data_IF_338536900569
#
_entry.id   IF_338536900569
#
_cell.length_a   1.000
_cell.length_b   1.000
_cell.length_c   1.000
_cell.angle_alpha   90.00
_cell.angle_beta   90.00
_cell.angle_gamma   90.00
#
_symmetry.space_group_name_H-M   'P 1'
#
loop_
_entity.id
_entity.type
_entity.pdbx_description
1 polymer ?
#
# COMPACT_ATOMS: atom_id res chain seq x y z
N UNK A 1 0.28 19.58 7.63
CA UNK A 1 -0.98 19.83 7.53
C UNK A 1 -1.67 19.54 8.89
N UNK A 2 -1.99 18.55 9.26
CA UNK A 2 -2.60 17.48 10.56
C UNK A 2 -1.70 18.63 11.32
N UNK A 3 -0.72 18.69 11.98
CA UNK A 3 -0.49 20.33 12.82
C UNK A 3 -0.77 21.28 12.74
N UNK A 4 -1.05 21.20 11.14
CA UNK A 4 -1.46 23.35 10.89
C UNK A 4 -3.44 23.18 11.46
N UNK A 5 -4.19 22.12 11.34
CA UNK A 5 -5.28 21.71 11.29
C UNK A 5 -5.61 21.86 12.84
N UNK A 6 -4.43 21.34 13.80
CA UNK A 6 -4.60 21.13 15.38
C UNK A 6 -4.83 19.88 16.03
N UNK A 7 -4.49 18.98 14.67
CA UNK A 7 -4.30 17.56 14.91
C UNK A 7 -3.04 16.57 15.74
N UNK A 8 -1.88 17.49 16.19
CA UNK A 8 -0.90 17.10 16.60
C UNK A 8 -0.06 17.41 15.56
N UNK A 9 1.39 16.86 16.03
CA UNK A 9 3.08 16.67 15.23
C UNK A 9 3.27 14.92 15.36
N UNK A 10 2.40 14.40 15.88
CA UNK A 10 3.11 13.22 15.92
C UNK A 10 2.26 12.05 15.39
N UNK A 11 3.10 10.85 14.78
CA UNK A 11 1.93 9.57 14.56
C UNK A 11 1.37 9.14 15.66
N UNK A 12 1.51 9.13 17.41
CA UNK A 12 0.68 9.02 18.10
C UNK A 12 -0.37 9.74 18.26
N UNK A 13 -0.55 11.30 18.34
CA UNK A 13 -1.41 11.93 18.35
C UNK A 13 -2.50 11.95 17.00
N UNK A 14 -2.32 11.54 16.21
CA UNK A 14 -3.21 10.73 15.04
C UNK A 14 -3.83 9.89 15.30
N UNK A 15 -2.92 8.94 15.91
CA UNK A 15 -3.66 7.87 16.46
C UNK A 15 -5.08 8.05 17.60
N UNK A 16 -4.54 8.81 18.18
CA UNK A 16 -5.49 9.49 19.30
C UNK A 16 -6.90 9.63 18.87
N UNK A 17 -6.64 10.58 18.32
CA UNK A 17 -7.38 11.24 17.52
C UNK A 17 -8.70 10.53 16.02
N UNK A 18 -7.90 9.22 15.87
CA UNK A 18 -9.08 8.24 15.08
C UNK A 18 -8.44 8.30 13.44
N UNK A 19 -7.68 9.23 13.16
CA UNK A 19 -6.91 9.35 11.86
C UNK A 19 -5.86 8.41 11.42
N UNK A 20 -5.90 7.52 12.75
CA UNK A 20 -4.72 6.26 11.75
C UNK A 20 -5.28 5.10 13.07
N UNK A 21 -5.06 4.27 12.45
CA UNK A 21 -5.45 3.28 13.29
C UNK A 21 -4.78 2.26 13.83
N UNK A 22 -3.84 1.47 14.92
CA UNK A 22 -3.11 1.34 15.37
C UNK A 22 -2.80 -0.19 14.52
N UNK A 23 -2.79 -0.45 13.29
CA UNK A 23 -2.44 -1.57 12.25
C UNK A 23 -1.64 -0.55 11.28
N UNK A 24 -2.28 0.45 11.05
CA UNK A 24 -1.51 1.64 10.09
C UNK A 24 -0.13 2.04 10.47
N UNK A 25 -0.42 2.47 11.49
CA UNK A 25 0.60 2.99 12.32
C UNK A 25 2.28 2.01 12.61
N UNK A 26 1.51 0.95 12.64
CA UNK A 26 2.65 -0.20 12.63
C UNK A 26 3.22 -0.42 11.43
N UNK A 27 2.24 -0.42 10.44
CA UNK A 27 3.39 -0.62 9.15
C UNK A 27 3.59 0.12 8.70
N UNK A 28 3.14 1.67 8.89
CA UNK A 28 3.86 2.97 8.22
C UNK A 28 5.44 3.02 9.14
N UNK A 29 5.21 2.66 10.33
CA UNK A 29 6.67 2.85 11.15
C UNK A 29 7.48 1.57 10.75
N UNK A 30 7.21 0.47 9.91
CA UNK A 30 8.41 -0.25 9.70
C UNK A 30 8.57 -0.10 8.48
N UNK A 31 7.73 0.55 7.71
CA UNK A 31 8.28 1.21 6.57
C UNK A 31 9.21 2.21 6.26
N UNK A 32 8.70 3.21 7.54
CA UNK A 32 9.63 4.18 7.33
C UNK A 32 10.82 3.82 8.05
N UNK A 33 11.27 2.80 9.22
CA UNK A 33 12.54 1.96 9.51
C UNK A 33 13.45 1.70 8.23
N UNK A 34 12.35 0.48 7.76
CA UNK A 34 13.07 0.17 6.41
C UNK A 34 14.03 1.45 5.22
N UNK A 35 12.93 2.26 4.88
CA UNK A 35 13.47 3.55 4.02
C UNK A 35 14.94 4.07 4.89
N UNK A 36 14.71 4.43 6.08
CA UNK A 36 15.91 5.20 6.60
C UNK A 36 17.02 4.37 6.78
N UNK A 37 16.92 3.03 6.82
CA UNK A 37 17.93 2.03 7.17
C UNK A 37 18.27 1.74 5.68
N UNK A 38 17.89 1.96 4.00
CA UNK A 38 18.23 1.68 2.66
C UNK A 38 19.09 3.25 2.66
N UNK A 39 18.33 4.53 3.49
CA UNK A 39 19.08 5.32 3.05
C UNK A 39 20.61 5.70 4.00
N UNK A 40 20.65 5.25 4.66
CA UNK A 40 21.77 5.03 5.86
C UNK A 40 22.54 4.26 4.90
N UNK A 41 22.48 3.32 4.91
CA UNK A 41 23.33 2.81 3.48
C UNK A 41 23.77 3.05 1.99
N UNK A 42 23.03 3.66 1.82
CA UNK A 42 23.16 4.89 0.08
C UNK A 42 24.24 5.46 0.83
N UNK A 43 24.25 6.61 1.86
CA UNK A 43 24.75 7.51 2.28
C UNK A 43 26.32 6.86 2.49
N UNK A 44 26.45 5.40 2.90
CA UNK A 44 27.70 4.79 3.45
C UNK A 44 28.30 4.76 1.99
N UNK A 45 27.05 4.27 1.30
CA UNK A 45 28.08 3.25 -0.32
C UNK A 45 28.56 4.01 -1.26
N UNK A 46 27.99 5.82 -1.02
CA UNK A 46 28.03 7.11 -1.74
C UNK A 46 29.50 7.35 -1.41
N UNK A 47 29.64 7.37 -0.31
CA UNK A 47 30.54 8.45 0.44
C UNK A 47 30.06 9.77 0.79
N UNK A 48 29.04 10.25 0.32
CA UNK A 48 28.23 11.52 0.55
C UNK A 48 26.99 11.43 0.74
N UNK A 49 26.38 12.20 1.23
CA UNK A 49 24.72 12.09 1.37
C UNK A 49 24.60 12.29 -0.20
N UNK A 50 23.66 11.20 -0.43
CA UNK A 50 22.72 10.68 -1.81
C UNK A 50 21.51 10.30 -1.13
N UNK A 51 20.55 10.81 -2.10
CA UNK A 51 19.43 10.21 -1.64
C UNK A 51 18.60 9.78 -2.93
N UNK A 52 19.42 9.54 -4.03
CA UNK A 52 18.99 8.68 -5.39
C UNK A 52 19.42 7.43 -5.17
N UNK A 53 18.80 6.28 -5.01
CA UNK A 53 19.04 4.58 -5.26
C UNK A 53 19.57 4.35 -6.56
N UNK A 54 20.68 4.82 -7.29
CA UNK A 54 21.13 4.92 -8.20
C UNK A 54 21.39 3.17 -8.44
N UNK A 55 21.09 2.61 -9.92
CA UNK A 55 21.56 1.45 -10.48
C UNK A 55 23.07 0.95 -9.57
N UNK A 56 23.87 1.48 -9.74
CA UNK A 56 25.17 1.11 -9.70
C UNK A 56 25.34 0.28 -7.83
N UNK A 57 24.59 1.61 -7.47
CA UNK A 57 25.22 1.51 -5.78
C UNK A 57 23.84 0.47 -5.21
N UNK A 58 22.83 0.15 -6.23
CA UNK A 58 21.46 -0.73 -5.71
C UNK A 58 22.18 -2.15 -4.99
N UNK A 59 22.88 -2.81 -5.26
CA UNK A 59 24.15 -3.99 -5.45
C UNK A 59 24.75 -3.87 -3.99
N UNK A 60 25.36 -3.19 -3.70
CA UNK A 60 26.46 -2.48 -2.88
C UNK A 60 25.33 -2.55 -1.74
N UNK A 61 24.53 -1.37 -1.72
CA UNK A 61 23.62 -1.12 -0.89
C UNK A 61 22.32 -2.58 -0.27
N UNK A 62 22.38 -3.33 -1.22
CA UNK A 62 21.79 -4.97 -0.98
C UNK A 62 22.52 -5.59 -0.46
N UNK A 63 23.95 -5.87 -0.52
CA UNK A 63 24.56 -6.89 0.06
C UNK A 63 24.83 -6.16 1.41
N UNK A 64 25.02 -5.00 1.72
CA UNK A 64 25.19 -4.25 3.44
C UNK A 64 23.83 -4.42 3.95
N UNK A 65 22.98 -4.47 3.67
CA UNK A 65 21.60 -4.27 4.31
C UNK A 65 21.21 -5.73 4.61
N UNK A 66 21.48 -6.50 3.66
CA UNK A 66 21.09 -8.05 3.70
C UNK A 66 21.77 -9.30 4.46
N UNK A 67 23.39 -8.57 4.18
CA UNK A 67 24.19 -9.68 5.14
C UNK A 67 24.62 -9.41 6.37
N UNK A 68 23.75 -8.66 7.22
CA UNK A 68 24.01 -8.79 8.64
C UNK A 68 22.97 -9.56 8.77
N UNK A 69 23.73 -10.36 9.83
CA UNK A 69 22.72 -11.32 10.23
C UNK A 69 21.74 -10.95 11.02
N UNK A 70 20.43 -11.24 11.46
CA UNK A 70 19.63 -10.83 12.34
C UNK A 70 20.41 -10.84 13.70
N UNK A 71 20.23 -9.75 14.28
CA UNK A 71 21.44 -9.86 16.10
C UNK A 71 19.89 -10.52 16.66
N UNK A 72 20.49 -11.80 16.79
CA UNK A 72 19.63 -12.76 17.58
C UNK A 72 20.06 -14.18 17.80
N UNK A 73 21.69 -14.02 18.95
CA UNK A 73 22.09 -15.18 19.30
C UNK A 73 23.61 -15.55 18.81
N UNK A 74 24.77 -15.53 19.58
CA UNK A 74 26.07 -15.84 18.94
C UNK A 74 26.51 -17.68 19.32
N UNK A 75 25.46 -18.56 19.34
CA UNK A 75 25.63 -19.57 19.88
C UNK A 75 25.11 -20.60 19.56
N UNK A 76 25.09 -21.17 17.97
CA UNK A 76 25.39 -22.17 17.19
C UNK A 76 25.49 -22.20 16.35
N UNK A 77 26.42 -22.12 15.78
CA UNK A 77 26.87 -23.08 14.14
C UNK A 77 28.47 -22.69 13.98
N UNK A 78 29.82 -23.58 14.62
CA UNK A 78 30.39 -24.45 14.16
C UNK A 78 29.70 -25.66 13.94
N UNK A 79 30.10 -25.86 12.72
CA UNK A 79 30.39 -27.13 12.27
C UNK A 79 30.00 -27.59 10.87
N UNK A 80 30.58 -27.31 9.92
CA UNK A 80 30.45 -28.06 8.50
C UNK A 80 30.81 -27.22 7.26
N UNK A 81 31.99 -27.05 7.23
CA UNK A 81 32.51 -26.77 6.07
C UNK A 81 33.12 -28.22 5.12
N UNK A 82 32.57 -28.35 4.27
CA UNK A 82 32.43 -29.05 3.43
C UNK A 82 32.90 -28.26 1.95
N UNK A 83 34.38 -28.94 1.33
CA UNK A 83 34.34 -28.26 -0.16
C UNK A 83 33.97 -28.88 -1.11
N UNK A 84 33.40 -27.75 -1.56
CA UNK A 84 32.90 -27.90 -3.13
C UNK A 84 33.12 -26.83 -3.71
N UNK A 85 33.58 -27.41 -5.12
CA UNK A 85 34.27 -25.94 -6.17
C UNK A 85 32.93 -25.23 -6.56
N UNK A 86 32.43 -23.97 -5.78
CA UNK A 86 31.76 -23.45 -6.58
C UNK A 86 32.15 -22.68 -8.21
N UNK A 87 30.94 -22.93 -9.17
CA UNK A 87 31.52 -22.65 -10.75
C UNK A 87 31.04 -21.17 -10.61
N UNK A 88 32.38 -20.49 -11.69
CA UNK A 88 32.32 -18.99 -12.04
C UNK A 88 31.02 -18.49 -12.20
N UNK A 89 29.79 -18.91 -12.74
CA UNK A 89 28.33 -18.71 -12.88
C UNK A 89 27.81 -18.51 -11.99
N UNK A 90 28.18 -18.73 -10.99
CA UNK A 90 26.96 -18.21 -9.33
C UNK A 90 27.43 -17.04 -9.07
N UNK A 91 28.17 -16.74 -9.01
CA UNK A 91 29.06 -15.51 -8.53
C UNK A 91 28.31 -13.94 -9.19
N UNK A 92 27.77 -14.07 -10.36
CA UNK A 92 27.40 -12.70 -11.06
C UNK A 92 25.87 -13.02 -10.57
N UNK A 93 25.04 -14.20 -10.65
CA UNK A 93 23.47 -14.45 -10.10
C UNK A 93 22.98 -13.94 -8.70
N UNK A 94 24.60 -14.41 -7.86
CA UNK A 94 24.28 -13.79 -6.79
C UNK A 94 23.93 -12.14 -5.90
N UNK A 95 24.62 -11.46 -6.26
CA UNK A 95 24.15 -9.57 -5.91
C UNK A 95 23.00 -9.35 -7.02
N UNK A 96 22.87 -10.07 -7.98
CA UNK A 96 21.67 -9.54 -9.05
C UNK A 96 20.25 -9.90 -8.18
N UNK A 97 20.29 -11.00 -7.96
CA UNK A 97 18.71 -11.48 -6.90
C UNK A 97 18.82 -10.72 -5.49
N UNK A 98 19.88 -10.03 -4.95
CA UNK A 98 20.06 -9.65 -3.96
C UNK A 98 19.14 -8.09 -4.28
N UNK A 99 19.68 -8.05 -4.81
CA UNK A 99 19.14 -6.42 -5.58
C UNK A 99 18.11 -6.47 -5.37
N UNK A 100 17.35 -7.20 -6.52
CA UNK A 100 16.09 -7.28 -7.02
C UNK A 100 15.13 -7.57 -4.91
N UNK A 101 16.00 -8.46 -4.78
CA UNK A 101 15.04 -8.46 -3.05
C UNK A 101 14.85 -7.21 -2.57
N UNK A 102 15.71 -6.85 -2.98
CA UNK A 102 15.89 -4.78 -2.28
C UNK A 102 15.12 -3.97 -2.90
N UNK A 103 15.03 -4.20 -3.89
CA UNK A 103 13.70 -3.16 -4.66
C UNK A 103 12.84 -3.86 -4.48
N UNK A 104 12.34 -5.22 -4.48
CA UNK A 104 10.93 -5.65 -4.23
C UNK A 104 10.27 -5.11 -2.83
N UNK A 105 10.77 -5.40 -1.96
CA UNK A 105 11.07 -4.41 -0.35
C UNK A 105 11.00 -2.85 -0.16
N UNK A 106 11.82 -2.11 -1.05
CA UNK A 106 11.50 -0.84 -0.99
C UNK A 106 10.51 -0.30 -1.61
N UNK A 107 9.73 -1.10 -2.65
CA UNK A 107 8.99 -0.34 -3.76
C UNK A 107 7.87 -0.53 -2.51
N UNK A 108 7.55 -1.93 -1.65
CA UNK A 108 6.58 -2.15 -0.95
C UNK A 108 6.51 -1.11 0.29
N UNK A 109 7.46 -0.69 0.46
CA UNK A 109 7.74 0.19 1.71
C UNK A 109 7.11 1.48 1.27
N UNK A 110 7.96 1.90 0.08
CA UNK A 110 7.18 2.82 -0.28
C UNK A 110 5.78 3.14 -0.96
N UNK A 111 5.10 2.15 -1.78
CA UNK A 111 3.41 2.13 -1.69
C UNK A 111 2.87 2.34 -0.53
N UNK A 112 3.43 1.79 0.37
CA UNK A 112 2.51 1.62 1.73
C UNK A 112 2.58 2.55 2.43
N UNK A 113 3.87 3.33 2.27
CA UNK A 113 4.08 5.27 3.12
C UNK A 113 2.95 5.94 1.87
N UNK A 114 3.21 5.73 0.62
CA UNK A 114 2.45 6.45 -0.14
C UNK A 114 0.57 5.97 0.04
N UNK A 115 0.40 5.01 0.17
CA UNK A 115 -1.10 4.81 0.54
C UNK A 115 -1.64 5.22 1.75
N UNK A 116 -1.04 4.72 2.89
CA UNK A 116 -1.26 5.24 3.84
C UNK A 116 -1.55 7.02 4.54
N UNK A 117 -0.66 7.32 3.80
CA UNK A 117 -0.37 9.05 4.12
C UNK A 117 -1.48 9.58 3.30
N UNK A 118 -1.94 9.17 1.67
CA UNK A 118 -3.10 9.20 1.36
C UNK A 118 -5.15 8.97 1.78
N UNK A 119 -4.99 7.65 2.49
CA UNK A 119 -5.60 7.35 3.54
C UNK A 119 -5.87 8.71 4.69
N UNK A 120 -4.79 9.09 5.74
CA UNK A 120 -4.66 10.03 5.99
C UNK A 120 -4.95 11.62 6.04
N UNK A 121 -4.80 11.48 4.87
CA UNK A 121 -4.38 13.48 4.00
C UNK A 121 -6.36 13.07 3.60
N UNK A 122 -6.88 12.35 3.39
CA UNK A 122 -8.52 12.39 3.23
C UNK A 122 -9.39 11.96 3.98
N UNK A 123 -8.75 11.38 5.14
CA UNK A 123 -9.55 11.56 6.25
C UNK A 123 -9.55 13.03 7.41
N UNK A 124 -8.68 13.51 7.00
CA UNK A 124 -8.13 14.80 7.46
C UNK A 124 -8.89 15.85 7.04
N UNK A 125 -8.87 15.91 5.32
CA UNK A 125 -10.04 16.61 4.45
C UNK A 125 -11.47 16.49 4.60
N UNK A 126 -11.97 15.00 5.13
CA UNK A 126 -13.40 15.01 5.44
C UNK A 126 -13.31 15.28 6.68
N UNK A 127 -12.58 15.51 7.90
CA UNK A 127 -13.21 15.52 8.92
C UNK A 127 -12.67 17.54 9.39
N UNK A 128 -11.82 18.42 8.38
CA UNK A 128 -11.95 19.78 8.35
C UNK A 128 -13.58 20.39 7.86
N UNK A 129 -13.79 19.46 7.01
CA UNK A 129 -15.41 19.84 6.16
C UNK A 129 -16.46 19.60 6.97
N UNK A 130 -16.30 18.47 8.03
CA UNK A 130 -17.41 18.33 9.37
C UNK A 130 -17.10 19.62 9.95
N UNK A 131 -16.16 19.88 11.04
CA UNK A 131 -15.93 20.97 11.48
C UNK A 131 -16.53 22.21 11.26
N UNK A 132 -16.14 22.47 9.38
CA UNK A 132 -16.82 23.72 9.27
C UNK A 132 -18.20 24.00 8.31
N UNK A 133 -19.20 22.38 8.92
CA UNK A 133 -20.50 22.71 8.83
C UNK A 133 -21.13 23.26 10.50
N UNK A 134 -22.24 23.87 9.41
CA UNK A 134 -22.67 24.73 10.95
C UNK A 134 -23.61 23.34 11.89
N UNK A 135 -23.45 23.86 12.91
CA UNK A 135 -24.18 22.87 14.32
C UNK A 135 -25.71 22.86 13.84
N UNK A 136 -26.61 23.27 13.21
CA UNK A 136 -27.73 22.86 12.52
C UNK A 136 -28.16 21.69 11.51
N UNK A 137 -26.58 21.91 10.71
CA UNK A 137 -27.07 21.24 9.56
C UNK A 137 -26.48 19.50 9.71
N UNK A 138 -28.26 18.80 9.08
CA UNK A 138 -28.16 17.44 9.12
C UNK A 138 -27.08 17.12 8.54
N UNK A 139 -26.91 15.63 8.71
CA UNK A 139 -25.63 15.02 8.00
C UNK A 139 -25.98 14.56 7.08
N UNK A 140 -24.93 14.48 5.63
CA UNK A 140 -25.39 14.27 4.30
C UNK A 140 -25.78 12.89 4.50
N UNK A 141 -27.28 12.81 3.53
CA UNK A 141 -27.30 11.79 3.00
C UNK A 141 -26.50 11.50 1.96
N UNK A 142 -25.42 10.76 1.69
CA UNK A 142 -24.97 10.07 0.52
C UNK A 142 -25.45 9.81 -0.41
N UNK A 143 -25.84 9.52 -1.80
CA UNK A 143 -26.69 8.72 -2.82
C UNK A 143 -26.04 7.45 -3.01
N UNK A 144 -26.73 6.61 -2.73
CA UNK A 144 -26.44 5.63 -3.14
C UNK A 144 -26.47 5.29 -4.48
N UNK A 145 -25.34 4.65 -4.64
CA UNK A 145 -24.91 4.41 -5.73
C UNK A 145 -25.53 2.34 -6.51
N UNK A 146 -25.71 2.04 -5.58
CA UNK A 146 -26.08 0.46 -4.93
C UNK A 146 -25.94 -0.09 -3.32
N UNK A 147 -26.81 -1.16 -3.10
CA UNK A 147 -27.02 -1.01 -1.68
C UNK A 147 -25.23 -1.08 -0.58
N UNK A 148 -24.17 -1.18 -1.60
CA UNK A 148 -22.85 -1.93 -1.24
C UNK A 148 -21.77 -0.36 -1.28
N UNK A 149 -22.46 0.62 -2.10
CA UNK A 149 -21.41 1.68 -2.61
C UNK A 149 -22.38 3.13 -2.99
N UNK A 150 -21.92 4.20 -2.36
CA UNK A 150 -22.29 5.80 -1.89
C UNK A 150 -21.14 6.60 -2.64
N UNK A 151 -22.03 7.84 -3.52
CA UNK A 151 -21.60 8.45 -3.81
C UNK A 151 -21.24 10.02 -2.84
N UNK A 152 -19.50 9.80 -2.17
CA UNK A 152 -19.07 10.82 -1.54
C UNK A 152 -19.04 12.11 -2.06
N UNK A 153 -19.42 12.75 -2.54
CA UNK A 153 -19.00 14.15 -3.58
C UNK A 153 -17.97 13.60 -4.56
N UNK A 154 -17.93 12.89 -5.18
CA UNK A 154 -17.33 12.28 -6.53
C UNK A 154 -16.09 11.16 -5.86
N UNK A 155 -16.83 11.00 -4.79
CA UNK A 155 -15.68 9.73 -4.19
C UNK A 155 -16.46 8.06 -3.53
N UNK A 156 -16.09 7.48 -4.26
CA UNK A 156 -16.95 6.02 -4.52
C UNK A 156 -16.50 5.25 -2.90
N UNK A 157 -17.44 5.51 -2.17
CA UNK A 157 -17.54 5.23 -0.73
C UNK A 157 -17.94 3.64 -0.33
N UNK A 158 -17.74 2.95 -0.05
CA UNK A 158 -18.12 1.51 0.94
C UNK A 158 -19.17 1.79 2.38
N UNK A 159 -20.30 1.37 1.83
CA UNK A 159 -21.72 1.07 2.70
C UNK A 159 -20.92 0.52 4.39
N UNK A 160 -19.51 -0.21 3.91
CA UNK A 160 -19.28 -0.97 5.61
C UNK A 160 -18.35 -1.32 5.13
N UNK A 161 -17.21 -0.92 6.77
CA UNK A 161 -15.45 -0.96 6.76
C UNK A 161 -15.30 -2.46 6.37
N UNK A 162 -16.09 -3.86 6.75
CA UNK A 162 -15.86 -4.73 6.52
C UNK A 162 -16.60 -5.53 5.21
N UNK A 163 -17.05 -4.64 4.09
CA UNK A 163 -17.60 -4.62 3.03
C UNK A 163 -16.93 -5.92 1.99
N UNK A 164 -15.68 -6.17 2.06
CA UNK A 164 -14.46 -6.71 1.42
C UNK A 164 -14.12 -7.91 2.06
N UNK A 165 -14.31 -7.52 3.10
CA UNK A 165 -14.36 -9.26 4.26
C UNK A 165 -15.64 -9.94 3.69
N UNK A 166 -16.72 -9.48 3.95
CA UNK A 166 -17.80 -9.76 4.03
C UNK A 166 -18.54 -10.56 2.49
N UNK A 167 -18.25 -9.59 1.52
CA UNK A 167 -18.16 -10.03 0.02
C UNK A 167 -17.09 -9.67 -1.12
N UNK A 168 -16.39 -10.73 -0.88
CA UNK A 168 -15.07 -10.22 -1.49
C UNK A 168 -15.25 -9.81 -2.83
N UNK A 169 -16.09 -10.20 -3.58
CA UNK A 169 -16.50 -9.94 -5.29
C UNK A 169 -16.43 -8.63 -5.21
N UNK A 170 -16.97 -7.50 -4.02
CA UNK A 170 -16.90 -6.23 -4.09
C UNK A 170 -15.58 -5.75 -4.67
N UNK A 171 -15.13 -5.99 -4.39
CA UNK A 171 -13.07 -5.36 -4.58
C UNK A 171 -13.61 -5.12 -5.93
N UNK A 172 -13.25 -5.91 -6.78
CA UNK A 172 -13.80 -5.24 -8.20
C UNK A 172 -14.32 -4.93 -8.66
N UNK A 173 -15.85 -4.70 -8.23
CA UNK A 173 -16.65 -4.35 -8.36
C UNK A 173 -16.55 -2.72 -8.02
N UNK A 174 -15.12 -2.49 -7.55
CA UNK A 174 -15.06 -0.84 -6.97
C UNK A 174 -14.27 -0.08 -8.39
N UNK A 175 -13.95 -1.02 -8.67
CA UNK A 175 -12.81 -0.47 -9.96
C UNK A 175 -14.06 -0.67 -11.61
N UNK A 176 -14.81 -1.21 -11.42
CA UNK A 176 -15.70 -0.87 -12.44
C UNK A 176 -16.87 -0.16 -12.12
N UNK A 177 -17.53 0.10 -10.95
CA UNK A 177 -18.33 1.50 -10.82
C UNK A 177 -17.41 2.72 -10.82
N UNK A 178 -16.27 3.11 -10.30
CA UNK A 178 -15.51 4.20 -10.50
C UNK A 178 -15.01 4.21 -12.39
N UNK A 179 -15.27 2.94 -13.02
CA UNK A 179 -14.98 3.21 -14.31
C UNK A 179 -16.23 3.52 -15.32
N UNK A 180 -17.55 3.32 -14.55
CA UNK A 180 -19.02 3.29 -15.40
C UNK A 180 -19.46 4.35 -15.08
N UNK A 181 -19.03 5.15 -13.65
CA UNK A 181 -19.89 6.35 -13.07
C UNK A 181 -18.80 8.03 -13.42
N UNK A 182 -19.50 8.48 -14.62
CA UNK A 182 -18.87 9.64 -14.87
C UNK A 182 -18.96 10.60 -13.92
N UNK A 183 -19.34 11.00 -12.36
CA UNK A 183 -19.44 11.28 -11.52
C UNK A 183 -18.33 11.08 -10.83
N UNK A 184 -17.68 9.95 -10.26
CA UNK A 184 -17.27 9.51 -9.22
C UNK A 184 -15.27 9.06 -10.06
N UNK A 185 -14.71 10.29 -9.36
CA UNK A 185 -13.23 11.01 -9.80
C UNK A 185 -12.20 9.93 -8.69
N UNK A 186 -12.75 9.09 -7.71
CA UNK A 186 -11.91 8.44 -7.39
C UNK A 186 -12.38 7.21 -5.78
N UNK A 187 -11.44 7.28 -4.93
CA UNK A 187 -11.71 6.27 -3.55
C UNK A 187 -12.13 7.10 -2.61
N UNK A 188 -13.09 7.45 -1.56
CA UNK A 188 -12.95 7.63 -0.18
C UNK A 188 -12.43 6.90 0.88
N UNK A 189 -11.69 8.20 1.74
CA UNK A 189 -10.80 7.53 3.20
C UNK A 189 -11.29 6.06 3.45
N UNK A 190 -12.61 6.08 3.42
CA UNK A 190 -13.37 4.82 3.87
C UNK A 190 -12.90 3.63 3.13
N UNK A 191 -13.38 3.94 1.98
CA UNK A 191 -12.70 2.78 1.02
C UNK A 191 -11.63 2.38 0.54
N UNK A 192 -10.57 3.36 0.80
CA UNK A 192 -9.43 2.88 0.34
C UNK A 192 -8.67 2.21 1.66
N UNK A 193 -8.82 2.17 3.10
CA UNK A 193 -8.67 1.65 3.98
C UNK A 193 -9.28 0.71 4.26
N UNK A 194 -10.20 0.25 3.59
CA UNK A 194 -11.23 -0.99 3.48
C UNK A 194 -10.62 -1.84 2.39
N UNK A 195 -10.13 -1.63 1.68
CA UNK A 195 -9.05 -2.07 0.29
C UNK A 195 -8.25 -2.49 0.77
N UNK A 196 -7.02 -1.68 1.35
CA UNK A 196 -6.10 -1.87 2.39
C UNK A 196 -5.86 -3.30 3.53
N UNK A 197 -6.88 -3.22 3.97
CA UNK A 197 -7.01 -4.25 4.76
C UNK A 197 -8.02 -5.56 4.31
N UNK A 198 -8.03 -5.61 3.53
CA UNK A 198 -8.76 -6.94 2.47
C UNK A 198 -7.91 -7.62 1.77
N UNK A 199 -6.53 -6.73 1.39
CA UNK A 199 -5.38 -7.62 0.98
C UNK A 199 -5.46 -9.16 1.26
N UNK A 200 -5.49 -9.38 2.28
CA UNK A 200 -5.19 -10.91 2.61
C UNK A 200 -6.42 -12.20 2.13
N UNK A 201 -7.12 -11.68 1.70
CA UNK A 201 -8.36 -12.22 1.34
C UNK A 201 -8.38 -12.44 -0.09
N UNK A 202 -7.22 -11.46 -1.24
CA UNK A 202 -7.27 -11.44 -2.09
C UNK A 202 -6.23 -12.96 -2.53
N UNK A 203 -6.66 -14.17 -2.50
CA UNK A 203 -5.48 -15.72 -2.15
C UNK A 203 -6.43 -16.09 -3.40
N UNK A 204 -5.38 -17.27 -3.62
CA UNK A 204 -5.44 -18.20 -4.59
C UNK A 204 -7.01 -18.35 -5.26
N UNK A 205 -8.11 -18.69 -3.83
CA UNK A 205 -9.55 -18.73 -4.00
C UNK A 205 -10.10 -17.74 -4.89
N UNK A 206 -10.02 -16.56 -4.35
CA UNK A 206 -10.09 -15.15 -4.84
C UNK A 206 -10.01 -15.47 -6.58
N UNK A 207 -8.66 -15.47 -6.38
CA UNK A 207 -8.31 -15.31 -7.96
C UNK A 207 -8.98 -16.29 -9.11
N UNK A 208 -9.09 -17.28 -8.26
CA UNK A 208 -9.93 -19.12 -9.08
C UNK A 208 -11.32 -18.29 -9.48
N UNK A 209 -11.68 -17.67 -8.68
CA UNK A 209 -13.37 -17.27 -8.49
C UNK A 209 -14.05 -16.87 -10.13
N UNK A 210 -14.76 -17.65 -10.35
CA UNK A 210 -15.50 -17.47 -11.94
C UNK A 210 -15.67 -15.85 -11.62
N UNK A 211 -16.71 -15.22 -10.45
CA UNK A 211 -17.39 -14.24 -10.65
C UNK A 211 -16.09 -13.34 -10.54
N UNK A 212 -15.62 -13.26 -10.02
CA UNK A 212 -13.60 -12.52 -9.76
C UNK A 212 -13.61 -12.60 -10.95
N UNK A 213 -13.17 -13.31 -11.68
CA UNK A 213 -12.28 -13.11 -13.71
C UNK A 213 -14.07 -12.76 -14.04
N UNK A 214 -15.31 -12.94 -14.06
CA UNK A 214 -15.73 -12.05 -15.02
C UNK A 214 -15.70 -10.98 -14.84
N UNK A 215 -15.88 -10.47 -13.64
CA UNK A 215 -15.61 -8.75 -13.23
C UNK A 215 -14.52 -8.59 -13.70
N UNK A 216 -13.41 -8.99 -13.62
CA UNK A 216 -11.95 -8.48 -14.23
C UNK A 216 -11.80 -8.27 -15.67
N UNK A 217 -12.63 -8.82 -16.25
CA UNK A 217 -12.64 -9.30 -17.58
C UNK A 217 -13.53 -8.17 -18.05
N UNK A 218 -14.92 -7.71 -17.43
CA UNK A 218 -15.72 -7.22 -17.67
C UNK A 218 -14.75 -5.25 -17.67
N UNK A 219 -13.58 -4.80 -16.61
CA UNK A 219 -13.30 -4.57 -16.53
C UNK A 219 -12.18 -3.88 -17.73
N UNK A 220 -11.82 -5.21 -18.30
CA UNK A 220 -10.70 -4.55 -19.54
C UNK A 220 -11.54 -4.83 -20.73
N UNK A 221 -13.01 -5.32 -20.59
CA UNK A 221 -13.60 -4.99 -21.99
C UNK A 221 -14.46 -3.90 -22.41
N UNK A 222 -14.47 -3.01 -21.09
CA UNK A 222 -15.10 -1.67 -21.62
C UNK A 222 -14.75 -1.07 -22.19
N UNK A 223 -15.54 -0.37 -23.06
CA UNK A 223 -15.22 0.61 -24.08
C UNK A 223 -14.56 2.02 -23.94
N UNK A 224 -14.37 2.11 -22.61
CA UNK A 224 -13.73 3.22 -21.78
C UNK A 224 -13.15 3.20 -20.69
N UNK A 225 -12.12 3.80 -20.04
CA UNK A 225 -11.28 4.17 -18.95
C UNK A 225 -11.09 2.91 -18.15
N UNK A 226 -10.65 1.59 -19.31
CA UNK A 226 -9.43 0.48 -18.74
C UNK A 226 -8.28 1.14 -18.24
N UNK A 227 -7.47 2.04 -18.97
CA UNK A 227 -6.25 2.99 -18.32
C UNK A 227 -6.31 3.23 -16.78
N UNK A 228 -7.42 3.91 -16.41
CA UNK A 228 -7.38 4.51 -15.28
C UNK A 228 -8.20 3.34 -14.04
N UNK A 229 -9.14 2.52 -14.23
CA UNK A 229 -9.81 1.34 -14.04
C UNK A 229 -8.34 0.67 -13.67
N UNK A 230 -7.37 -0.25 -14.19
CA UNK A 230 -6.01 -0.84 -13.83
C UNK A 230 -4.51 0.01 -13.06
N UNK A 231 -4.89 1.45 -13.69
CA UNK A 231 -3.73 2.27 -13.15
C UNK A 231 -4.45 2.59 -11.54
N UNK A 232 -5.67 2.68 -10.97
CA UNK A 232 -6.69 2.98 -9.44
C UNK A 232 -6.30 1.65 -9.01
N UNK A 233 -6.50 0.11 -9.62
CA UNK A 233 -6.10 -0.88 -9.13
C UNK A 233 -4.56 -1.13 -8.78
N UNK A 234 -3.86 -0.38 -9.58
CA UNK A 234 -2.41 -0.61 -9.18
C UNK A 234 -2.01 0.12 -8.28
N UNK A 235 -2.52 1.67 -7.89
CA UNK A 235 -2.49 2.30 -7.18
C UNK A 235 -3.14 1.69 -5.44
N UNK A 236 -3.73 1.19 -5.25
CA UNK A 236 -4.22 0.34 -4.17
C UNK A 236 -3.68 -1.00 -4.24
N UNK A 237 -2.50 -1.31 -4.77
CA UNK A 237 -2.30 -3.04 -4.67
C UNK A 237 -3.25 -3.65 -5.37
N UNK A 238 -4.28 -3.53 -5.44
CA UNK A 238 -5.50 -4.79 -6.06
C UNK A 238 -5.04 -5.45 -6.63
N UNK A 239 -4.48 -4.73 -8.06
CA UNK A 239 -3.58 -5.25 -9.55
C UNK A 239 -2.36 -6.60 -8.63
N UNK A 240 -1.73 -5.81 -7.65
CA UNK A 240 -0.83 -6.69 -8.06
C UNK A 240 -0.73 -7.71 -7.10
N UNK A 241 -1.82 -7.80 -6.46
CA UNK A 241 -2.69 -9.21 -5.56
C UNK A 241 -3.73 -10.25 -6.53
N UNK A 242 -4.30 -9.32 -7.54
CA UNK A 242 -5.28 -10.21 -8.05
C UNK A 242 -4.17 -11.08 -9.37
N UNK A 243 -3.02 -10.41 -9.86
CA UNK A 243 -2.42 -11.02 -11.25
C UNK A 243 -1.37 -12.04 -10.50
#
# INVERSE_FOLDING_TARGET
VARAAGYGSSWDALQQQGLVTPFELRQLRRAQALLHLVRLHLHMAAGRREDKLLFDLQAQVAQQLLAQPATGNPAANQSNQSNQPQSASQSITAPMRTSERLMRRYYRAAKAVMQLSQIVLLNLADRLREQSRPAHALAPVLPAINPRFFDNNGLLEVASDQLYMEQPHSILETFWLCQQQAGISGLSARTLRALYNARPVMDSAFRADPVNRQQFLRILQAPRGVAAALQLMNQTSVLEHYL
#
